data_IF_852259030470
#
_entry.id   IF_852259030470
#
_cell.length_a   1.000
_cell.length_b   1.000
_cell.length_c   1.000
_cell.angle_alpha   90.00
_cell.angle_beta   90.00
_cell.angle_gamma   90.00
#
_symmetry.space_group_name_H-M   'P 1'
#
loop_
_entity.id
_entity.type
_entity.pdbx_description
1 polymer ?
#
# COMPACT_ATOMS: atom_id res chain seq x y z
N UNK A 1 -19.53 -33.73 -3.43
CA UNK A 1 -18.85 -32.54 -2.87
C UNK A 1 -17.83 -32.06 -1.91
N UNK A 2 -18.51 -32.40 -1.03
CA UNK A 2 -18.15 -32.28 0.43
C UNK A 2 -16.81 -32.82 1.14
N UNK A 3 -16.68 -34.21 0.60
CA UNK A 3 -15.48 -35.27 1.07
C UNK A 3 -14.44 -34.78 -0.17
N UNK A 4 -14.46 -34.11 -0.97
CA UNK A 4 -13.57 -34.22 -1.90
C UNK A 4 -12.80 -32.82 -1.18
N UNK A 5 -13.59 -31.35 -1.04
CA UNK A 5 -13.31 -29.82 -0.71
C UNK A 5 -12.37 -30.32 0.72
N UNK A 6 -12.65 -31.92 1.87
CA UNK A 6 -11.99 -31.94 2.98
C UNK A 6 -10.69 -32.57 2.72
N UNK A 7 -10.74 -33.46 1.85
CA UNK A 7 -9.78 -33.99 1.29
C UNK A 7 -8.35 -33.22 0.83
N UNK A 8 -8.88 -32.20 -0.31
CA UNK A 8 -8.30 -31.33 -0.36
C UNK A 8 -7.40 -29.90 0.05
N UNK A 9 -8.27 -29.91 1.17
CA UNK A 9 -8.28 -28.82 2.29
C UNK A 9 -7.08 -29.43 3.16
N UNK A 10 -6.90 -30.42 3.53
CA UNK A 10 -5.90 -31.56 4.00
C UNK A 10 -4.28 -31.66 3.36
N UNK A 11 -4.61 -31.81 1.81
CA UNK A 11 -3.67 -32.09 1.62
C UNK A 11 -2.85 -30.31 1.16
N UNK A 12 -3.72 -29.42 0.66
CA UNK A 12 -3.34 -27.97 0.84
C UNK A 12 -2.25 -27.58 2.46
N UNK A 13 -2.75 -27.53 3.28
CA UNK A 13 -2.23 -27.41 4.49
C UNK A 13 -1.24 -28.44 5.37
N UNK A 14 -1.03 -29.50 4.89
CA UNK A 14 0.03 -30.70 4.30
C UNK A 14 1.40 -29.87 3.92
N UNK A 15 0.91 -29.36 2.69
CA UNK A 15 1.79 -29.05 1.37
C UNK A 15 2.59 -28.13 2.11
N UNK A 16 1.45 -27.18 2.68
CA UNK A 16 1.93 -25.40 3.23
C UNK A 16 2.95 -25.70 4.76
N UNK A 17 2.76 -27.30 5.22
CA UNK A 17 3.60 -27.43 6.67
C UNK A 17 3.25 -26.98 7.84
N UNK A 18 1.39 -26.70 7.32
CA UNK A 18 0.75 -25.99 8.92
C UNK A 18 1.43 -24.98 8.98
N UNK A 19 1.74 -24.05 7.94
CA UNK A 19 2.22 -22.72 8.09
C UNK A 19 0.92 -21.95 7.08
N UNK A 20 -0.11 -21.56 8.09
CA UNK A 20 -0.86 -20.63 7.26
C UNK A 20 -1.08 -19.19 7.56
N UNK A 21 -0.15 -18.52 8.48
CA UNK A 21 0.02 -17.00 8.76
C UNK A 21 0.88 -16.67 7.58
N UNK A 22 -0.23 -15.66 6.77
CA UNK A 22 -0.15 -15.13 5.80
C UNK A 22 0.00 -13.56 5.99
N UNK A 23 1.25 -12.94 5.83
CA UNK A 23 1.82 -11.45 5.73
C UNK A 23 1.01 -10.87 4.25
N UNK A 24 -0.32 -10.01 4.55
CA UNK A 24 -0.68 -9.04 3.26
C UNK A 24 -0.34 -7.93 3.09
N UNK A 25 0.04 -7.20 1.79
CA UNK A 25 0.48 -5.89 1.66
C UNK A 25 -0.33 -4.65 2.43
N UNK A 26 -1.35 -5.16 2.72
CA UNK A 26 -2.38 -3.73 3.11
C UNK A 26 -2.36 -2.88 4.21
N UNK A 27 -1.91 -4.06 5.36
CA UNK A 27 -0.99 -3.21 6.49
C UNK A 27 -0.33 -2.37 6.19
N UNK A 28 0.76 -2.84 5.47
CA UNK A 28 2.09 -1.57 5.20
C UNK A 28 1.64 -0.76 4.29
N UNK A 29 0.89 -0.75 3.59
CA UNK A 29 0.44 0.07 2.60
C UNK A 29 -0.19 1.30 3.33
N UNK A 30 -0.71 0.88 4.23
CA UNK A 30 -1.99 1.80 5.04
C UNK A 30 -0.98 2.30 6.22
N UNK A 31 -0.04 1.85 6.71
CA UNK A 31 0.71 2.29 7.43
C UNK A 31 1.55 3.49 6.54
N UNK A 32 2.44 3.58 5.95
CA UNK A 32 2.72 4.31 4.92
C UNK A 32 1.45 5.32 3.72
N UNK A 33 0.52 5.15 3.57
CA UNK A 33 -0.41 6.11 3.85
C UNK A 33 -0.92 6.78 4.85
N UNK A 34 -1.06 6.39 5.80
CA UNK A 34 -1.00 7.14 7.50
C UNK A 34 0.06 8.14 7.55
N UNK A 35 1.42 8.02 7.25
CA UNK A 35 2.18 8.51 7.11
C UNK A 35 2.19 9.66 6.01
N UNK A 36 1.82 9.85 4.46
CA UNK A 36 1.74 10.15 4.29
C UNK A 36 0.45 11.45 3.92
N UNK A 37 -0.65 11.29 5.10
CA UNK A 37 -1.40 11.72 5.31
C UNK A 37 -0.84 12.51 6.78
N UNK A 38 -0.08 12.12 7.93
CA UNK A 38 0.55 13.05 8.79
C UNK A 38 0.98 14.30 8.42
N UNK A 39 2.37 14.27 6.97
CA UNK A 39 3.05 14.94 6.54
C UNK A 39 2.00 16.21 6.31
N UNK A 40 0.73 16.00 5.45
CA UNK A 40 -0.25 17.12 4.97
C UNK A 40 -0.86 17.48 5.84
N UNK A 41 -0.98 16.85 7.02
CA UNK A 41 -1.69 17.44 7.40
C UNK A 41 -0.68 18.53 8.92
N UNK A 42 0.97 18.81 8.74
CA UNK A 42 1.19 19.17 9.88
C UNK A 42 1.81 20.40 8.67
N UNK A 43 1.86 20.72 7.75
CA UNK A 43 2.16 21.37 6.36
C UNK A 43 0.99 22.24 6.54
N UNK A 44 -0.17 21.74 6.74
CA UNK A 44 -1.06 22.98 6.34
C UNK A 44 -1.47 23.51 7.67
N UNK A 45 -0.74 22.96 9.24
CA UNK A 45 -1.14 23.45 10.36
C UNK A 45 0.27 24.84 10.13
N UNK A 46 1.00 24.66 9.68
CA UNK A 46 2.03 25.78 9.78
C UNK A 46 1.42 26.80 9.56
N UNK A 47 0.97 26.72 8.56
CA UNK A 47 0.46 28.29 7.58
C UNK A 47 -0.91 29.00 8.57
N UNK A 48 -1.73 27.98 9.65
CA UNK A 48 -2.08 28.91 10.70
C UNK A 48 -1.88 29.19 12.25
N UNK A 49 -0.57 28.61 12.25
CA UNK A 49 0.17 28.73 13.95
C UNK A 49 0.49 29.87 13.93
N UNK A 50 -0.01 31.47 12.69
CA UNK A 50 0.21 33.02 13.31
C UNK A 50 -0.36 33.08 14.05
N UNK A 51 -1.65 32.78 14.17
CA UNK A 51 -2.42 32.75 14.82
C UNK A 51 -3.62 32.69 16.58
N UNK A 52 -2.69 31.39 16.72
CA UNK A 52 -3.23 30.67 18.37
C UNK A 52 -2.38 30.61 19.19
N UNK A 53 -2.48 31.02 20.78
CA UNK A 53 -1.15 30.42 21.31
C UNK A 53 -1.61 28.40 21.88
N UNK A 54 -0.69 28.44 22.40
CA UNK A 54 0.12 27.29 22.92
C UNK A 54 -1.11 26.64 23.99
N UNK A 55 -2.04 25.46 23.44
CA UNK A 55 -2.48 24.28 24.05
C UNK A 55 -2.25 22.95 23.63
N UNK A 56 -2.21 22.12 24.88
CA UNK A 56 -1.54 21.37 24.95
C UNK A 56 -1.93 19.96 24.28
N UNK A 57 -1.38 19.43 22.99
CA UNK A 57 -2.10 18.22 22.29
C UNK A 57 -1.51 17.34 22.73
N UNK A 58 -2.75 16.54 22.68
CA UNK A 58 -2.78 14.67 22.42
C UNK A 58 -1.89 14.26 21.68
N UNK A 59 -0.95 12.88 21.43
CA UNK A 59 -0.10 12.74 20.34
C UNK A 59 -0.34 12.71 19.06
N UNK A 60 -0.13 13.67 18.32
CA UNK A 60 -0.98 13.95 17.16
C UNK A 60 -0.94 12.87 15.99
N UNK A 61 -0.44 11.44 16.30
CA UNK A 61 -0.67 10.61 16.05
C UNK A 61 -2.12 9.87 15.74
N UNK A 62 -2.56 9.85 17.04
CA UNK A 62 -4.04 9.20 17.54
C UNK A 62 -5.05 10.22 17.15
N UNK A 63 -5.22 11.36 17.03
CA UNK A 63 -5.91 12.41 16.02
C UNK A 63 -6.23 12.06 14.65
N UNK A 64 -4.99 12.55 14.28
CA UNK A 64 -4.83 11.95 12.94
C UNK A 64 -5.63 10.74 12.39
N UNK A 65 -5.57 9.41 13.18
CA UNK A 65 -5.88 8.23 13.29
C UNK A 65 -7.22 8.48 13.30
N UNK A 66 -8.06 9.09 14.26
CA UNK A 66 -9.21 9.36 14.45
C UNK A 66 -9.93 10.03 13.09
N UNK A 67 -9.41 11.11 12.84
CA UNK A 67 -10.27 11.77 11.70
C UNK A 67 -9.86 10.87 10.14
N UNK A 68 -8.73 9.71 10.27
CA UNK A 68 -8.44 9.09 9.05
C UNK A 68 -10.02 8.23 9.17
N UNK A 69 -10.23 7.73 10.37
CA UNK A 69 -11.22 6.76 10.14
C UNK A 69 -12.27 7.78 10.41
N UNK A 70 -12.98 8.94 10.86
CA UNK A 70 -14.04 9.32 10.43
C UNK A 70 -14.19 10.70 9.26
N UNK A 71 -13.09 10.98 8.68
CA UNK A 71 -12.97 12.18 7.93
C UNK A 71 -11.99 12.35 6.69
N UNK A 72 -11.69 10.83 6.76
CA UNK A 72 -10.54 10.64 5.02
C UNK A 72 -11.10 11.71 4.26
N UNK A 73 -9.88 12.37 3.51
CA UNK A 73 -10.35 13.92 2.55
C UNK A 73 -10.67 12.70 1.35
N UNK A 74 -11.50 12.83 0.26
CA UNK A 74 -11.88 12.64 -0.79
C UNK A 74 -10.84 12.00 -1.78
N UNK A 75 -9.44 12.90 -1.96
CA UNK A 75 -7.89 12.28 -2.71
C UNK A 75 -7.42 11.28 -2.00
N UNK A 76 -7.59 11.63 -0.47
CA UNK A 76 -6.56 10.38 0.12
C UNK A 76 -7.59 9.01 0.17
N UNK A 77 -8.75 8.88 -0.09
CA UNK A 77 -9.80 8.16 0.31
C UNK A 77 -9.92 7.16 -1.39
N UNK A 78 -9.66 8.49 -2.41
CA UNK A 78 -8.99 8.18 -3.87
C UNK A 78 -7.94 7.58 -4.16
N UNK A 79 -6.80 7.57 -3.29
CA UNK A 79 -5.30 7.05 -3.65
C UNK A 79 -5.43 5.67 -2.60
N UNK A 80 -5.74 5.58 -1.42
CA UNK A 80 -6.42 4.15 -0.64
C UNK A 80 -6.92 3.10 -1.40
N UNK A 81 -8.17 3.42 -2.12
CA UNK A 81 -8.86 2.45 -2.98
C UNK A 81 -8.30 1.94 -4.21
N UNK A 82 -7.62 2.52 -5.06
CA UNK A 82 -6.75 2.86 -5.67
C UNK A 82 -5.22 1.74 -5.61
N UNK A 83 -4.77 1.90 -4.82
CA UNK A 83 -3.92 1.09 -3.98
C UNK A 83 -3.96 -0.46 -4.04
N UNK A 84 -5.37 -0.47 -3.25
CA UNK A 84 -6.32 -1.90 -2.73
C UNK A 84 -6.38 -2.11 -3.96
N UNK A 85 -6.71 -1.65 -5.12
CA UNK A 85 -7.40 -2.58 -6.40
C UNK A 85 -5.81 -3.14 -6.79
N UNK A 86 -4.94 -2.32 -6.91
CA UNK A 86 -3.51 -2.60 -7.67
C UNK A 86 -2.55 -4.06 -6.19
N UNK A 87 -2.85 -3.67 -4.75
CA UNK A 87 -2.75 -5.30 -4.26
C UNK A 87 -3.72 -5.89 -4.05
N UNK A 88 -5.21 -5.80 -5.14
CA UNK A 88 -5.85 -7.42 -5.38
C UNK A 88 -5.04 -7.53 -6.59
N UNK A 89 -4.91 -6.84 -7.52
CA UNK A 89 -4.74 -7.43 -9.01
C UNK A 89 -3.35 -8.00 -8.67
N UNK A 90 -2.20 -7.64 -8.38
CA UNK A 90 -1.02 -7.98 -8.00
C UNK A 90 -0.87 -9.42 -7.47
N UNK A 91 -2.20 -9.77 -6.30
CA UNK A 91 -1.90 -11.32 -5.85
C UNK A 91 -2.73 -11.64 -6.63
N UNK A 92 -2.90 -11.64 -7.66
CA UNK A 92 -3.98 -12.53 -9.26
C UNK A 92 -2.81 -13.04 -9.56
N UNK A 93 -1.59 -12.52 -9.57
CA UNK A 93 -0.53 -13.02 -10.23
C UNK A 93 0.45 -13.75 -9.32
N UNK A 94 0.37 -15.11 -9.40
CA UNK A 94 1.21 -15.79 -8.62
C UNK A 94 3.13 -15.51 -9.00
N UNK A 95 3.03 -15.13 -10.19
CA UNK A 95 4.46 -14.67 -10.32
C UNK A 95 5.02 -13.61 -9.38
N UNK A 96 4.14 -12.67 -9.47
CA UNK A 96 4.33 -11.38 -8.98
C UNK A 96 4.24 -11.69 -7.35
N UNK A 97 3.38 -12.45 -6.50
CA UNK A 97 3.12 -12.78 -5.30
C UNK A 97 4.37 -13.66 -4.89
N UNK A 98 4.55 -14.66 -5.32
CA UNK A 98 6.00 -15.27 -5.01
C UNK A 98 7.31 -14.51 -4.93
N UNK A 99 7.41 -13.51 -6.15
CA UNK A 99 8.62 -12.90 -6.41
C UNK A 99 9.02 -11.75 -5.80
N UNK A 100 7.93 -11.16 -5.26
CA UNK A 100 8.10 -9.97 -4.82
C UNK A 100 7.54 -9.71 -2.98
N UNK A 101 8.90 -9.18 -1.83
CA UNK A 101 8.29 -8.84 -0.88
C UNK A 101 6.92 -8.30 -0.32
N UNK A 102 6.20 -8.61 0.53
CA UNK A 102 5.17 -7.97 1.28
C UNK A 102 5.30 -6.49 1.07
N UNK A 103 6.38 -6.20 1.69
CA UNK A 103 6.29 -4.32 2.06
C UNK A 103 6.52 -3.62 0.29
N UNK A 104 7.46 -4.38 -0.58
CA UNK A 104 7.56 -3.91 -1.76
C UNK A 104 6.50 -3.71 -2.95
N UNK A 105 5.67 -4.80 -2.29
CA UNK A 105 4.03 -4.70 -3.64
C UNK A 105 3.53 -3.35 -2.49
N UNK A 106 3.18 -3.65 -1.39
CA UNK A 106 2.09 -2.97 -0.36
C UNK A 106 3.01 -1.17 -1.28
N UNK A 107 4.23 -0.86 -1.04
CA UNK A 107 4.68 0.34 -1.54
C UNK A 107 4.78 0.78 -2.51
N UNK A 108 5.03 -0.47 -3.86
CA UNK A 108 4.96 -0.29 -4.95
C UNK A 108 3.47 0.17 -5.86
N UNK A 109 2.57 -0.08 -5.21
CA UNK A 109 1.01 -0.40 -5.33
C UNK A 109 0.43 1.33 -5.00
N UNK A 110 0.98 1.74 -3.84
CA UNK A 110 0.68 2.81 -3.62
C UNK A 110 1.72 4.13 -3.72
N UNK A 111 2.78 3.57 -4.55
CA UNK A 111 3.36 4.74 -5.07
C UNK A 111 2.70 4.93 -6.56
N UNK A 112 2.36 3.56 -7.47
CA UNK A 112 1.69 4.02 -8.41
C UNK A 112 0.32 4.25 -8.38
N UNK A 113 -0.43 4.32 -7.41
CA UNK A 113 -1.54 4.90 -6.96
C UNK A 113 -1.63 6.53 -6.83
N UNK A 114 -0.48 6.39 -6.41
CA UNK A 114 -0.25 8.31 -6.36
C UNK A 114 0.26 9.28 -7.38
N UNK A 115 0.93 8.09 -8.54
CA UNK A 115 1.19 9.00 -9.86
C UNK A 115 0.08 8.81 -10.56
N UNK A 116 -0.94 7.67 -10.80
CA UNK A 116 -2.07 7.42 -11.73
C UNK A 116 -3.03 8.69 -10.82
N UNK A 117 -3.32 9.12 -9.91
CA UNK A 117 -4.22 10.39 -9.26
C UNK A 117 -3.38 11.51 -9.62
N UNK A 118 -2.09 11.73 -10.35
CA UNK A 118 -1.46 13.21 -10.58
C UNK A 118 -1.28 13.98 -8.92
N UNK A 119 -1.27 12.85 -7.92
CA UNK A 119 -1.32 13.87 -7.00
C UNK A 119 0.37 14.66 -6.67
N UNK A 120 0.29 15.65 -6.30
CA UNK A 120 1.64 16.70 -6.14
C UNK A 120 2.47 15.90 -5.42
N UNK A 121 3.55 15.00 -5.72
CA UNK A 121 4.48 14.58 -4.88
C UNK A 121 5.64 15.03 -5.09
N UNK A 122 6.15 15.87 -3.97
CA UNK A 122 7.14 16.89 -4.53
C UNK A 122 8.79 15.84 -4.47
N UNK A 123 8.64 15.00 -3.98
CA UNK A 123 9.44 13.60 -3.73
C UNK A 123 9.44 12.45 -4.93
N UNK A 124 10.84 11.98 -5.75
CA UNK A 124 11.00 11.32 -6.63
C UNK A 124 11.05 10.42 -5.49
N UNK A 125 10.94 8.88 -6.70
CA UNK A 125 11.07 7.61 -6.67
C UNK A 125 12.07 6.99 -5.35
N UNK A 126 13.39 7.38 -5.42
CA UNK A 126 14.03 7.39 -4.88
C UNK A 126 14.53 8.16 -3.27
N UNK A 127 13.63 9.19 -2.91
CA UNK A 127 13.28 9.54 -1.52
C UNK A 127 11.95 9.39 -1.20
N UNK A 128 11.37 8.80 -2.34
CA UNK A 128 10.04 8.20 -1.87
C UNK A 128 10.27 6.40 -1.26
N UNK A 129 11.35 5.73 -1.30
CA UNK A 129 11.53 4.50 -0.95
C UNK A 129 12.62 4.58 0.17
N UNK A 130 13.23 5.58 0.02
CA UNK A 130 14.31 6.00 1.04
C UNK A 130 13.81 6.33 2.27
N UNK A 131 12.33 7.39 2.53
CA UNK A 131 11.28 7.57 3.45
C UNK A 131 10.75 6.56 4.08
N UNK A 132 10.17 5.49 3.36
CA UNK A 132 9.19 4.77 3.41
C UNK A 132 9.33 3.11 3.42
N UNK A 133 10.23 2.89 2.93
CA UNK A 133 11.07 2.04 2.54
C UNK A 133 12.68 1.01 3.23
N UNK A 134 12.94 2.40 4.56
CA UNK A 134 14.04 1.98 5.62
C UNK A 134 13.84 1.47 6.16
N UNK A 135 12.38 1.21 7.18
CA UNK A 135 12.31 0.55 8.00
C UNK A 135 12.19 -1.32 7.88
N UNK A 136 11.84 -1.57 6.42
CA UNK A 136 12.26 -2.88 6.05
C UNK A 136 13.25 -3.36 4.76
N UNK A 137 14.11 -2.25 5.22
CA UNK A 137 15.50 -2.40 4.56
C UNK A 137 15.62 -2.54 2.61
N UNK A 138 14.11 -2.00 1.88
CA UNK A 138 13.98 -1.84 0.95
C UNK A 138 14.74 -0.91 -0.23
N UNK A 139 15.21 -1.52 -0.97
CA UNK A 139 15.94 -0.99 -2.48
C UNK A 139 14.69 -0.09 -3.48
N UNK A 140 15.33 1.20 -3.74
CA UNK A 140 14.71 1.62 -5.10
C UNK A 140 14.82 0.55 -6.04
N UNK A 141 15.69 -0.18 -6.05
CA UNK A 141 15.50 -0.91 -7.71
C UNK A 141 14.40 -2.50 -7.05
N UNK A 142 14.21 -2.91 -6.14
CA UNK A 142 13.35 -3.70 -5.72
C UNK A 142 11.97 -3.14 -6.24
N UNK A 143 11.65 -2.14 -5.43
CA UNK A 143 10.27 -1.56 -6.02
C UNK A 143 10.43 -1.51 -7.57
N UNK A 144 11.28 -0.99 -8.27
CA UNK A 144 11.17 -0.65 -9.93
C UNK A 144 10.98 -1.77 -10.56
N UNK A 145 11.42 -2.91 -10.32
CA UNK A 145 11.08 -3.96 -10.61
C UNK A 145 10.10 -5.01 -10.19
N UNK A 146 9.40 -4.82 -9.08
CA UNK A 146 7.79 -4.48 -8.99
C UNK A 146 7.04 -4.11 -9.83
N UNK A 147 7.06 -2.76 -9.49
CA UNK A 147 6.79 -2.34 -10.77
C UNK A 147 6.30 -1.97 -12.13
N UNK A 148 7.58 -2.94 -12.86
CA UNK A 148 7.95 -2.99 -14.22
C UNK A 148 7.26 -4.30 -14.37
N UNK A 149 6.94 -5.12 -13.75
CA UNK A 149 6.36 -7.00 -13.11
C UNK A 149 4.99 -6.46 -13.49
N UNK A 150 4.53 -5.49 -12.44
CA UNK A 150 3.05 -5.27 -12.27
C UNK A 150 2.41 -4.36 -13.06
N UNK A 151 3.12 -3.79 -14.32
CA UNK A 151 2.21 -3.02 -14.97
C UNK A 151 2.40 -4.31 -16.67
N UNK A 152 3.47 -4.85 -16.77
CA UNK A 152 3.29 -5.95 -17.92
C UNK A 152 2.16 -6.74 -17.76
N UNK A 153 1.96 -7.35 -16.52
CA UNK A 153 0.76 -8.25 -16.05
C UNK A 153 -0.62 -7.08 -16.16
N UNK A 154 -0.79 -6.27 -15.68
CA UNK A 154 -1.83 -5.34 -16.36
C UNK A 154 -2.31 -5.04 -17.40
N UNK A 155 -1.13 -4.92 -18.66
CA UNK A 155 -1.03 -4.48 -19.46
C UNK A 155 -1.45 -5.93 -19.91
N UNK A 156 -1.09 -7.09 -20.08
CA UNK A 156 -1.92 -8.47 -20.61
C UNK A 156 -3.58 -8.55 -20.17
N UNK A 157 -3.72 -8.53 -19.34
CA UNK A 157 -5.52 -8.69 -18.51
C UNK A 157 -5.85 -7.49 -19.55
N UNK A 158 -5.47 -6.43 -19.50
CA UNK A 158 -6.38 -5.64 -20.49
C UNK A 158 -6.63 -6.08 -21.76
N UNK A 159 -5.38 -6.63 -22.32
CA UNK A 159 -5.50 -6.80 -23.89
C UNK A 159 -6.53 -8.50 -23.83
N UNK A 160 -6.87 -9.33 -22.62
CA UNK A 160 -7.97 -10.22 -22.70
C UNK A 160 -8.82 -9.95 -22.67
N UNK A 161 -9.22 -9.12 -21.81
CA UNK A 161 -10.63 -8.58 -21.24
C UNK A 161 -11.33 -7.54 -23.21
N UNK A 162 -10.37 -7.34 -23.48
CA UNK A 162 -10.14 -6.54 -24.84
C UNK A 162 -11.17 -7.75 -26.30
N UNK A 163 -11.04 -8.77 -26.24
CA UNK A 163 -11.07 -10.13 -26.60
C UNK A 163 -12.76 -10.72 -26.62
#
# INVERSE_FOLDING_TARGET
MRASLVTTELLLVRALGFDLEVELPFAYCLNVLRGLASIRYFMMDETKKYSRKQQHYPPAQKEIWKRMETDMSPEMSAIARLAWVYIWDSLCSPKIALSHPVPVIGLGCLYLALRTLQTEMSMNMNEYVDLWGASENMSVQAVRDFITDFLEFHDRISLSESQ
#
